data_IF_603051271815
#
_entry.id   IF_603051271815
#
_cell.length_a   1.000
_cell.length_b   1.000
_cell.length_c   1.000
_cell.angle_alpha   90.00
_cell.angle_beta   90.00
_cell.angle_gamma   90.00
#
_symmetry.space_group_name_H-M   'P 1'
#
loop_
_entity.id
_entity.type
_entity.pdbx_description
1 polymer ?
#
# COMPACT_ATOMS: atom_id res chain seq x y z
N UNK A 1 -16.11 28.79 -54.82
CA UNK A 1 -17.44 27.97 -54.08
C UNK A 1 -16.48 26.90 -53.57
N UNK A 2 -16.09 26.83 -52.09
CA UNK A 2 -15.22 25.54 -51.44
C UNK A 2 -15.81 24.18 -51.04
N UNK A 3 -15.43 23.29 -51.95
CA UNK A 3 -16.30 21.82 -51.31
C UNK A 3 -16.02 21.60 -50.14
N UNK A 4 -16.84 22.11 -48.99
CA UNK A 4 -16.97 22.24 -47.70
C UNK A 4 -17.08 20.30 -47.04
N UNK A 5 -18.33 19.82 -48.59
CA UNK A 5 -19.02 18.57 -48.28
C UNK A 5 -17.74 17.55 -48.29
N UNK A 6 -16.61 17.54 -48.79
CA UNK A 6 -15.50 17.06 -48.76
C UNK A 6 -14.70 16.37 -47.54
N UNK A 7 -15.04 17.82 -46.92
CA UNK A 7 -14.12 17.83 -45.73
C UNK A 7 -14.78 16.94 -45.03
N UNK A 8 -16.14 17.69 -44.52
CA UNK A 8 -16.83 16.57 -43.56
C UNK A 8 -16.69 15.14 -43.68
N UNK A 9 -17.10 14.88 -44.88
CA UNK A 9 -16.76 13.54 -45.22
C UNK A 9 -15.43 12.40 -45.26
N UNK A 10 -14.49 13.50 -44.82
CA UNK A 10 -13.02 13.16 -44.81
C UNK A 10 -12.66 13.64 -42.87
N UNK A 11 -13.69 13.88 -42.14
CA UNK A 11 -13.22 14.16 -40.79
C UNK A 11 -14.49 13.22 -39.81
N UNK A 12 -15.41 12.61 -41.20
CA UNK A 12 -16.07 11.62 -40.35
C UNK A 12 -15.44 10.26 -40.09
N UNK A 13 -14.60 9.94 -41.10
CA UNK A 13 -14.03 8.96 -41.31
C UNK A 13 -12.58 8.92 -40.83
N UNK A 14 -12.20 9.92 -40.28
CA UNK A 14 -11.22 10.00 -39.15
C UNK A 14 -11.60 9.73 -37.66
N UNK A 15 -12.55 10.70 -37.52
CA UNK A 15 -13.07 10.30 -36.55
C UNK A 15 -13.62 8.57 -35.92
N UNK A 16 -14.06 8.10 -36.63
CA UNK A 16 -14.51 7.30 -36.64
C UNK A 16 -13.71 5.71 -36.64
N UNK A 17 -12.40 5.78 -37.14
CA UNK A 17 -10.90 5.17 -36.97
C UNK A 17 -10.24 4.82 -35.82
N UNK A 18 -10.01 5.95 -35.32
CA UNK A 18 -9.00 6.74 -34.81
C UNK A 18 -9.10 5.47 -33.13
N UNK A 19 -10.75 5.92 -32.32
CA UNK A 19 -11.34 5.02 -31.13
C UNK A 19 -10.37 3.26 -31.31
N UNK A 20 -10.69 2.62 -32.48
CA UNK A 20 -10.18 1.07 -32.94
C UNK A 20 -8.99 1.52 -32.86
N UNK A 21 -8.04 1.90 -33.01
CA UNK A 21 -6.62 1.59 -32.96
C UNK A 21 -6.07 1.81 -31.87
N UNK A 22 -6.97 2.89 -31.12
CA UNK A 22 -6.24 2.76 -29.33
C UNK A 22 -6.96 1.52 -28.51
N UNK A 23 -8.44 0.87 -29.08
CA UNK A 23 -8.78 -0.25 -28.49
C UNK A 23 -8.00 -1.47 -28.81
N UNK A 24 -7.52 -2.06 -29.67
CA UNK A 24 -7.40 -2.34 -30.55
C UNK A 24 -5.06 -2.82 -29.74
N UNK A 25 -4.89 -1.41 -29.35
CA UNK A 25 -3.39 -1.41 -29.01
C UNK A 25 -3.35 -1.76 -27.61
N UNK A 26 -4.53 -0.86 -26.96
CA UNK A 26 -4.91 -1.19 -25.32
C UNK A 26 -4.54 -3.17 -25.06
N UNK A 27 -5.57 -3.77 -25.89
CA UNK A 27 -5.54 -5.22 -25.62
C UNK A 27 -4.17 -5.78 -26.08
N UNK A 28 -3.15 -5.06 -27.10
CA UNK A 28 -1.65 -5.94 -27.30
C UNK A 28 -1.01 -5.30 -26.07
N UNK A 29 -1.14 -4.24 -25.31
CA UNK A 29 -0.46 -3.84 -24.26
C UNK A 29 -0.71 -5.41 -23.21
N UNK A 30 -2.45 -4.95 -22.72
CA UNK A 30 -2.11 -5.62 -22.02
C UNK A 30 -2.33 -7.42 -22.10
N UNK A 31 -2.02 -8.14 -23.53
CA UNK A 31 -1.47 -9.15 -23.75
C UNK A 31 -0.15 -9.62 -23.45
N UNK A 32 0.62 -8.74 -23.43
CA UNK A 32 2.40 -8.49 -23.00
C UNK A 32 2.59 -8.34 -21.58
N UNK A 33 1.52 -7.71 -21.27
CA UNK A 33 1.76 -7.68 -19.47
C UNK A 33 1.17 -8.77 -19.05
N UNK A 34 -0.05 -9.71 -19.59
CA UNK A 34 -0.52 -11.10 -18.88
C UNK A 34 0.73 -11.70 -19.00
N UNK A 35 1.20 -12.59 -20.17
CA UNK A 35 2.55 -13.16 -20.62
C UNK A 35 3.59 -12.63 -19.91
N UNK A 36 3.43 -11.32 -19.46
CA UNK A 36 4.76 -11.38 -18.56
C UNK A 36 4.51 -11.47 -17.32
N UNK A 37 3.28 -11.39 -16.34
CA UNK A 37 2.91 -11.89 -15.18
C UNK A 37 2.80 -13.31 -15.57
N UNK A 38 2.38 -13.73 -16.43
CA UNK A 38 2.30 -15.64 -16.51
C UNK A 38 3.77 -16.49 -16.25
N UNK A 39 5.04 -15.50 -16.60
CA UNK A 39 5.96 -16.08 -16.67
C UNK A 39 6.60 -15.81 -15.35
N UNK A 40 6.14 -15.34 -14.87
CA UNK A 40 6.59 -14.60 -13.36
C UNK A 40 7.80 -13.21 -14.09
N UNK A 41 7.33 -12.17 -13.03
CA UNK A 41 8.39 -11.21 -13.36
C UNK A 41 10.02 -10.60 -13.01
N UNK A 42 9.98 -11.75 -11.77
CA UNK A 42 11.38 -12.26 -11.46
C UNK A 42 12.05 -12.76 -12.44
N UNK A 43 11.74 -13.22 -13.15
CA UNK A 43 12.52 -13.61 -14.93
C UNK A 43 13.13 -12.97 -15.48
N UNK A 44 12.37 -11.33 -15.25
CA UNK A 44 12.68 -10.29 -15.66
C UNK A 44 14.09 -9.02 -15.27
N UNK A 45 14.12 -9.64 -13.66
CA UNK A 45 14.65 -8.72 -12.38
C UNK A 45 14.72 -9.67 -11.39
N UNK A 46 15.86 -10.19 -11.17
CA UNK A 46 16.30 -11.53 -10.65
C UNK A 46 16.61 -10.49 -8.94
N UNK A 47 16.56 -9.16 -9.18
CA UNK A 47 16.49 -8.79 -8.10
C UNK A 47 15.46 -8.74 -7.05
N UNK A 48 14.19 -8.85 -7.78
CA UNK A 48 13.03 -8.95 -6.67
C UNK A 48 13.23 -10.34 -5.95
N UNK A 49 13.79 -11.25 -6.13
CA UNK A 49 13.69 -12.36 -4.87
C UNK A 49 14.70 -12.12 -3.79
N UNK A 50 15.28 -11.40 -4.14
CA UNK A 50 16.74 -11.01 -3.18
C UNK A 50 15.89 -9.49 -2.08
N UNK A 51 15.27 -9.13 -2.56
CA UNK A 51 14.66 -7.89 -2.14
C UNK A 51 13.34 -8.55 -1.06
N UNK A 52 12.34 -9.88 -2.05
CA UNK A 52 11.45 -10.59 -1.08
C UNK A 52 12.11 -11.27 0.00
N UNK A 53 13.19 -11.54 -0.14
CA UNK A 53 13.78 -12.62 0.78
C UNK A 53 14.20 -11.48 2.32
N UNK A 54 14.64 -10.55 2.05
CA UNK A 54 15.38 -9.92 2.80
C UNK A 54 13.68 -9.10 3.26
N UNK A 55 12.99 -8.61 2.82
CA UNK A 55 11.33 -8.26 3.30
C UNK A 55 10.89 -9.68 4.34
N UNK A 56 11.09 -10.52 3.62
CA UNK A 56 10.33 -11.65 5.17
C UNK A 56 11.25 -11.53 6.00
N UNK A 57 12.63 -11.60 5.86
CA UNK A 57 13.45 -11.49 7.13
C UNK A 57 13.44 -10.50 8.16
N UNK A 58 12.90 -9.33 7.71
CA UNK A 58 12.82 -8.06 8.22
C UNK A 58 11.20 -7.86 8.52
N UNK A 59 10.35 -8.53 8.13
CA UNK A 59 8.41 -8.96 8.92
C UNK A 59 9.04 -10.04 9.74
N UNK A 60 9.81 -11.04 10.14
CA UNK A 60 9.92 -11.90 10.76
C UNK A 60 10.50 -11.21 11.88
N UNK A 61 11.73 -10.35 11.88
CA UNK A 61 12.39 -9.60 12.78
C UNK A 61 11.44 -8.34 13.57
N UNK A 62 10.35 -7.98 12.91
CA UNK A 62 9.11 -7.28 13.64
C UNK A 62 8.49 -8.27 14.93
N UNK A 63 8.55 -9.58 14.93
CA UNK A 63 7.93 -10.24 15.55
C UNK A 63 9.15 -11.13 17.14
N UNK A 64 10.33 -10.16 17.06
CA UNK A 64 11.61 -10.20 18.05
C UNK A 64 10.83 -9.49 19.81
N UNK A 65 11.65 -9.97 20.76
CA UNK A 65 10.96 -9.29 21.74
C UNK A 65 12.25 -8.02 22.13
N UNK A 66 13.03 -7.68 21.10
CA UNK A 66 14.06 -6.88 21.53
C UNK A 66 13.23 -5.47 20.78
N UNK A 67 12.86 -4.33 21.85
CA UNK A 67 12.76 -3.23 21.68
C UNK A 67 13.14 -2.59 20.35
N UNK A 68 13.05 -3.28 19.04
CA UNK A 68 13.59 -2.34 17.72
C UNK A 68 12.56 -1.13 17.82
N UNK A 69 13.25 -0.05 17.35
CA UNK A 69 13.12 0.94 17.47
C UNK A 69 11.66 0.86 16.08
N UNK A 70 10.79 1.70 16.47
CA UNK A 70 9.87 1.47 14.71
C UNK A 70 10.30 1.39 14.07
N UNK A 71 11.28 0.96 12.94
CA UNK A 71 11.92 1.21 12.63
C UNK A 71 10.61 1.20 10.37
N UNK A 72 10.70 2.05 9.96
CA UNK A 72 9.68 1.77 8.90
C UNK A 72 10.81 1.17 7.77
N UNK A 73 11.65 -0.73 7.83
CA UNK A 73 12.28 -1.00 7.21
C UNK A 73 11.26 -1.49 6.60
N UNK A 74 10.17 -2.13 7.06
CA UNK A 74 9.62 -3.56 6.43
C UNK A 74 8.82 -2.39 5.05
N UNK A 75 8.34 -1.15 5.33
CA UNK A 75 7.70 -0.42 4.62
C UNK A 75 8.71 -0.05 3.66
N UNK A 76 9.70 0.08 3.54
CA UNK A 76 10.59 0.79 2.47
C UNK A 76 11.16 -0.31 1.77
N UNK A 77 11.27 -1.40 2.11
CA UNK A 77 11.34 -2.45 1.56
C UNK A 77 10.49 -3.22 0.26
N UNK A 78 9.01 -2.95 1.20
CA UNK A 78 8.03 -2.97 0.35
C UNK A 78 7.98 -2.15 -0.95
N UNK A 79 8.27 -1.43 -0.36
CA UNK A 79 8.29 -0.10 -1.64
C UNK A 79 8.97 -0.14 -2.97
N UNK A 80 10.26 -0.74 -2.31
CA UNK A 80 11.16 -1.36 -3.26
C UNK A 80 11.07 -2.30 -4.19
N UNK A 81 10.68 -3.16 -3.62
CA UNK A 81 10.12 -4.50 -4.35
C UNK A 81 8.73 -3.76 -5.20
N UNK A 82 8.08 -3.00 -4.64
CA UNK A 82 6.78 -2.60 -5.71
C UNK A 82 7.00 -1.71 -6.92
N UNK A 83 8.05 -1.03 -6.18
CA UNK A 83 8.85 -0.14 -7.36
C UNK A 83 9.64 -0.98 -8.22
N UNK A 84 10.33 -2.51 -8.13
CA UNK A 84 10.86 -3.02 -9.13
C UNK A 84 10.02 -3.63 -10.01
N UNK A 85 8.95 -4.25 -9.51
CA UNK A 85 7.85 -4.54 -10.02
C UNK A 85 6.99 -3.60 -11.10
N UNK A 86 7.11 -2.44 -10.75
CA UNK A 86 5.83 -1.50 -11.76
C UNK A 86 7.48 -0.87 -12.68
N UNK A 87 8.31 -1.11 -12.65
CA UNK A 87 9.69 -0.68 -13.29
C UNK A 87 9.67 -1.92 -14.76
N UNK A 88 9.40 -3.07 -14.11
CA UNK A 88 9.38 -4.35 -15.38
C UNK A 88 8.12 -4.28 -16.20
N UNK A 89 6.94 -3.84 -15.57
CA UNK A 89 5.59 -3.26 -15.57
C UNK A 89 5.30 -2.23 -16.70
N UNK A 90 6.20 -1.49 -16.34
CA UNK A 90 6.36 -0.29 -17.77
C UNK A 90 7.15 -0.33 -18.98
N UNK A 91 8.18 -1.24 -19.04
CA UNK A 91 8.95 -1.66 -20.27
C UNK A 91 7.61 -2.96 -20.71
N UNK A 92 6.52 -3.71 -20.17
CA UNK A 92 6.01 -4.24 -20.98
C UNK A 92 4.58 -3.18 -21.67
N UNK A 93 4.20 -2.09 -21.06
CA UNK A 93 3.14 -1.60 -20.93
C UNK A 93 2.99 -0.22 -21.26
N UNK A 94 4.41 0.47 -21.17
CA UNK A 94 4.16 2.43 -21.50
C UNK A 94 3.59 2.74 -20.10
N UNK A 95 2.85 2.22 -19.32
CA UNK A 95 1.81 2.56 -18.17
C UNK A 95 3.30 2.81 -16.82
N UNK A 96 3.52 4.24 -16.73
CA UNK A 96 4.74 4.29 -15.52
C UNK A 96 3.96 4.40 -14.50
N UNK A 97 4.54 3.78 -13.11
CA UNK A 97 4.33 3.90 -12.02
C UNK A 97 5.77 4.15 -11.25
N UNK A 98 5.41 5.46 -10.36
CA UNK A 98 6.70 5.78 -9.89
C UNK A 98 6.50 5.82 -8.42
N UNK A 99 7.44 6.47 -7.18
CA UNK A 99 7.51 7.49 -6.01
C UNK A 99 6.15 6.51 -5.40
N UNK A 100 6.43 5.31 -4.67
CA UNK A 100 5.55 4.34 -4.93
C UNK A 100 5.95 4.97 -2.92
N UNK A 101 4.77 4.57 -2.24
CA UNK A 101 4.75 4.90 -1.36
C UNK A 101 4.13 3.98 -0.32
N UNK A 102 4.50 3.33 0.67
CA UNK A 102 3.42 2.30 1.37
C UNK A 102 3.69 3.41 3.22
N UNK A 103 2.44 3.93 3.09
CA UNK A 103 2.50 4.24 4.14
C UNK A 103 3.04 3.71 5.99
N UNK A 104 1.94 3.12 6.01
CA UNK A 104 2.18 1.98 7.28
C UNK A 104 1.09 0.84 7.10
N UNK A 105 1.62 -0.44 7.25
CA UNK A 105 0.80 -1.66 7.32
C UNK A 105 0.70 -2.28 9.10
N UNK A 106 -1.04 -1.86 8.59
CA UNK A 106 -1.95 -1.89 10.06
C UNK A 106 -2.08 -3.51 10.17
N UNK A 107 -2.32 -4.10 11.34
CA UNK A 107 -2.73 -5.17 11.43
C UNK A 107 -4.39 -5.09 12.50
N UNK A 108 -4.92 -4.60 11.73
CA UNK A 108 -6.55 -4.70 12.99
C UNK A 108 -7.15 -6.11 13.17
N UNK A 109 -7.03 -6.30 15.16
CA UNK A 109 -7.31 -7.46 15.46
C UNK A 109 -8.72 -7.44 14.95
N UNK A 110 -9.21 -8.72 14.53
CA UNK A 110 -10.50 -9.25 14.24
C UNK A 110 -11.58 -10.24 15.47
N UNK A 111 -10.49 -11.03 16.17
CA UNK A 111 -10.15 -11.80 17.57
C UNK A 111 -9.17 -12.06 18.01
N UNK A 112 -9.02 -12.70 18.90
CA UNK A 112 -7.60 -13.11 19.69
C UNK A 112 -6.43 -14.12 18.96
N UNK A 113 -7.22 -14.31 17.59
CA UNK A 113 -6.52 -15.50 16.24
C UNK A 113 -6.54 -15.02 15.48
N UNK A 114 -6.96 -13.91 14.78
CA UNK A 114 -7.34 -13.24 13.74
C UNK A 114 -7.13 -11.73 13.69
N UNK A 115 -6.55 -11.26 11.98
CA UNK A 115 -6.80 -9.66 11.76
C UNK A 115 -7.35 -9.79 10.96
N UNK A 116 -7.14 -8.66 9.95
CA UNK A 116 -7.45 -7.81 9.03
C UNK A 116 -5.99 -6.87 8.52
N UNK A 117 -5.65 -7.63 7.80
CA UNK A 117 -4.20 -6.95 7.40
C UNK A 117 -4.85 -5.55 6.32
N UNK A 118 -4.04 -4.65 6.47
CA UNK A 118 -3.92 -3.45 5.14
C UNK A 118 -2.79 -3.18 4.86
N UNK A 119 -2.53 -3.08 3.71
CA UNK A 119 -1.77 -2.46 2.99
C UNK A 119 -2.01 -1.23 1.71
N UNK A 120 -1.84 -0.05 2.42
CA UNK A 120 -1.64 0.98 1.48
C UNK A 120 -0.74 1.63 0.50
N UNK A 121 -1.11 1.54 -0.81
CA UNK A 121 -0.06 2.04 -2.02
C UNK A 121 -0.41 3.62 -2.21
N UNK A 122 -0.20 4.40 -2.17
CA UNK A 122 0.00 5.37 -3.03
C UNK A 122 1.34 5.54 -4.08
N UNK A 123 0.88 5.80 -4.83
CA UNK A 123 1.99 6.24 -6.31
C UNK A 123 1.51 7.11 -7.62
N UNK A 124 2.42 8.12 -8.31
CA UNK A 124 2.28 8.55 -9.55
C UNK A 124 2.66 7.72 -10.62
N UNK A 125 1.41 8.22 -11.23
CA UNK A 125 1.58 7.35 -12.77
C UNK A 125 1.17 8.16 -13.82
N UNK A 126 2.29 7.25 -14.92
CA UNK A 126 2.02 8.69 -16.24
C UNK A 126 1.55 7.40 -17.37
N UNK A 127 1.21 7.68 -18.32
CA UNK A 127 0.60 6.81 -19.19
C UNK A 127 0.67 7.26 -20.33
N UNK A 128 2.32 6.83 -21.13
CA UNK A 128 2.20 6.59 -22.55
C UNK A 128 1.81 6.04 -23.23
N UNK A 129 1.51 6.17 -24.62
CA UNK A 129 1.39 5.64 -25.91
C UNK A 129 1.56 6.04 -26.94
N UNK A 130 2.12 4.76 -27.88
CA UNK A 130 3.16 5.37 -28.87
C UNK A 130 2.40 5.95 -29.89
N UNK A 131 3.50 6.67 -30.32
CA UNK A 131 2.81 8.23 -30.99
C UNK A 131 2.37 9.66 -30.90
N UNK A 132 2.22 9.35 -29.41
CA UNK A 132 1.45 10.61 -28.54
C UNK A 132 1.91 10.73 -27.62
N UNK A 133 3.30 9.70 -26.99
CA UNK A 133 3.93 9.94 -25.65
C UNK A 133 2.99 10.11 -24.35
N UNK A 134 3.27 11.03 -23.65
CA UNK A 134 2.96 11.18 -22.17
C UNK A 134 0.89 11.44 -22.63
N UNK A 135 0.11 10.94 -21.92
CA UNK A 135 -1.50 11.71 -22.23
C UNK A 135 -1.94 11.76 -21.27
N UNK A 136 -1.43 11.24 -19.86
CA UNK A 136 -2.43 11.85 -19.04
C UNK A 136 -1.33 11.44 -16.94
N UNK A 137 -1.15 11.99 -16.41
CA UNK A 137 -0.29 11.91 -15.38
C UNK A 137 -1.92 12.04 -14.35
N UNK A 138 -1.59 10.72 -13.21
CA UNK A 138 -2.72 9.98 -12.53
C UNK A 138 -2.01 10.11 -10.70
N UNK A 139 -2.57 10.34 -10.13
CA UNK A 139 -2.34 9.91 -8.65
C UNK A 139 -3.11 8.91 -8.55
N UNK A 140 -2.18 7.06 -8.05
CA UNK A 140 -2.95 5.77 -7.82
C UNK A 140 -2.94 5.74 -6.28
N UNK A 141 -4.05 5.79 -5.60
CA UNK A 141 -4.22 5.34 -4.40
C UNK A 141 -4.55 3.24 -4.51
N UNK A 142 -4.54 2.69 -3.69
CA UNK A 142 -4.32 1.01 -3.96
C UNK A 142 -4.49 0.76 -2.09
N UNK A 143 -5.43 0.03 -1.89
CA UNK A 143 -5.63 -0.52 -0.67
C UNK A 143 -5.53 -1.96 -0.70
N UNK A 144 -4.65 -2.96 0.06
CA UNK A 144 -5.02 -4.05 -0.65
C UNK A 144 -5.35 -5.02 0.98
N UNK A 145 -6.12 -5.38 0.94
CA UNK A 145 -6.86 -6.21 2.43
C UNK A 145 -6.90 -7.54 1.67
N UNK A 146 -6.60 -8.30 3.05
CA UNK A 146 -6.27 -9.38 3.57
C UNK A 146 -6.77 -9.84 5.14
N UNK A 147 -7.08 -10.92 5.78
CA UNK A 147 -6.83 -11.84 6.81
C UNK A 147 -6.06 -12.84 7.16
N UNK A 148 -5.28 -12.86 8.10
CA UNK A 148 -4.52 -13.74 8.51
C UNK A 148 -5.39 -14.71 9.95
N UNK A 149 -5.26 -16.01 9.76
CA UNK A 149 -5.95 -16.01 10.86
C UNK A 149 -4.77 -17.42 11.27
N UNK A 150 -5.06 -17.34 12.91
CA UNK A 150 -4.46 -18.72 13.44
C UNK A 150 -5.05 -20.05 13.67
N UNK A 151 -5.34 -21.42 13.08
CA UNK A 151 -5.24 -22.48 13.27
C UNK A 151 -4.98 -22.96 14.37
N UNK A 152 -5.63 -24.10 14.82
CA UNK A 152 -5.24 -25.08 16.10
C UNK A 152 -5.32 -26.14 15.54
N UNK A 153 -4.20 -26.98 15.31
CA UNK A 153 -4.95 -28.45 14.51
C UNK A 153 -5.35 -29.12 15.34
N UNK A 154 -6.39 -29.48 15.92
CA UNK A 154 -6.58 -30.36 17.46
C UNK A 154 -6.53 -32.24 17.07
N UNK A 155 -5.41 -32.25 15.72
CA UNK A 155 -5.73 -33.60 15.44
C UNK A 155 -4.10 -34.60 15.59
N UNK A 156 -3.45 -33.71 15.79
CA UNK A 156 -2.36 -34.08 16.44
C UNK A 156 -1.65 -33.75 18.19
N UNK A 157 -0.95 -34.92 18.44
CA UNK A 157 -0.68 -35.13 19.80
C UNK A 157 0.23 -33.46 20.28
N UNK A 158 1.34 -33.08 19.16
CA UNK A 158 2.09 -31.71 18.63
C UNK A 158 1.22 -30.86 18.57
N UNK A 159 0.08 -30.00 19.37
CA UNK A 159 -0.21 -29.34 19.10
C UNK A 159 0.26 -27.72 17.84
N UNK A 160 0.39 -27.99 17.25
CA UNK A 160 1.10 -26.97 16.02
C UNK A 160 0.00 -26.19 15.61
N UNK A 161 0.28 -25.16 16.07
CA UNK A 161 -0.58 -23.71 15.43
C UNK A 161 -0.06 -23.21 13.92
N UNK A 162 -1.25 -23.43 13.21
CA UNK A 162 -0.80 -22.91 11.68
C UNK A 162 -1.58 -21.46 11.15
N UNK A 163 -0.25 -20.33 10.50
CA UNK A 163 -1.10 -19.41 9.99
C UNK A 163 -1.61 -19.36 8.85
N UNK A 164 -2.93 -19.31 8.48
CA UNK A 164 -3.85 -19.43 7.58
C UNK A 164 -4.27 -17.84 6.92
N UNK A 165 -3.63 -17.69 5.68
CA UNK A 165 -4.29 -16.00 4.83
C UNK A 165 -5.38 -16.28 4.29
N UNK A 166 -6.23 -15.25 3.97
CA UNK A 166 -7.16 -15.46 3.48
C UNK A 166 -7.23 -15.10 1.96
N UNK A 167 -8.24 -14.77 1.45
CA UNK A 167 -7.67 -14.28 -0.13
C UNK A 167 -7.43 -13.04 -0.05
N UNK A 168 -6.58 -12.36 -0.64
CA UNK A 168 -6.30 -11.40 -0.89
C UNK A 168 -6.89 -11.30 -2.17
N UNK A 169 -8.07 -10.04 -2.62
CA UNK A 169 -9.13 -9.91 -3.65
C UNK A 169 -8.56 -8.44 -4.04
N UNK A 170 -8.52 -8.22 -5.80
CA UNK A 170 -8.55 -7.50 -6.08
C UNK A 170 -10.03 -6.39 -6.21
N UNK A 171 -9.98 -5.91 -5.53
CA UNK A 171 -11.90 -5.30 -5.32
C UNK A 171 -11.57 -3.65 -6.04
N UNK A 172 -12.31 -3.55 -7.33
CA UNK A 172 -11.93 -2.42 -8.25
C UNK A 172 -12.30 -1.21 -7.33
N UNK A 173 -13.23 -1.21 -6.04
CA UNK A 173 -13.23 0.29 -5.25
C UNK A 173 -11.68 0.39 -4.40
N UNK A 174 -10.93 -0.53 -4.34
CA UNK A 174 -9.69 -0.70 -3.73
C UNK A 174 -8.86 0.09 -4.25
N UNK A 175 -8.55 0.36 -5.81
CA UNK A 175 -8.23 0.96 -6.75
C UNK A 175 -8.45 2.70 -7.37
N UNK A 176 -7.62 3.54 -6.66
CA UNK A 176 -8.18 5.21 -6.78
C UNK A 176 -7.16 5.88 -8.08
N UNK A 177 -8.14 6.17 -8.79
CA UNK A 177 -7.39 6.89 -9.90
C UNK A 177 -7.24 8.09 -9.74
N UNK A 178 -6.88 9.46 -9.70
CA UNK A 178 -7.44 10.84 -9.82
C UNK A 178 -6.60 11.38 -10.71
N UNK A 179 -7.17 12.12 -12.03
CA UNK A 179 -6.74 13.11 -12.52
C UNK A 179 -5.83 13.88 -12.78
N UNK A 180 -4.42 14.43 -12.31
CA UNK A 180 -3.99 15.11 -11.89
C UNK A 180 -3.43 16.65 -12.89
N UNK A 181 -3.41 15.24 -14.28
CA UNK A 181 -2.38 16.27 -15.32
C UNK A 181 -3.32 15.64 -16.49
N UNK A 182 -3.56 16.74 -18.09
CA UNK A 182 -4.02 16.27 -18.93
C UNK A 182 -3.20 17.46 -20.07
N UNK A 183 -2.42 16.53 -20.51
CA UNK A 183 -1.75 17.00 -22.06
C UNK A 183 -2.76 17.54 -23.16
N UNK A 184 -3.94 16.55 -23.40
CA UNK A 184 -4.96 16.47 -24.51
C UNK A 184 -5.96 16.95 -23.82
N UNK A 185 -5.89 18.21 -22.98
CA UNK A 185 -7.06 19.18 -22.34
C UNK A 185 -8.68 19.12 -23.07
N UNK A 186 -8.89 18.67 -24.23
CA UNK A 186 -10.36 18.48 -25.26
C UNK A 186 -10.39 17.18 -25.67
N UNK A 187 -9.56 16.13 -25.73
CA UNK A 187 -9.78 15.51 -26.40
C UNK A 187 -10.20 13.90 -24.74
N UNK A 188 -11.71 13.86 -24.17
CA UNK A 188 -11.48 13.35 -23.09
C UNK A 188 -11.28 11.84 -23.60
N UNK A 189 -12.06 11.23 -24.90
CA UNK A 189 -11.81 10.00 -25.04
C UNK A 189 -10.06 9.51 -24.90
N UNK A 190 -9.13 10.19 -24.97
CA UNK A 190 -8.08 9.75 -25.03
C UNK A 190 -7.56 9.58 -23.54
N UNK A 191 -8.03 10.68 -22.79
CA UNK A 191 -7.48 10.52 -21.53
C UNK A 191 -8.32 9.60 -20.62
N UNK A 192 -9.26 9.03 -20.53
CA UNK A 192 -10.25 7.37 -20.63
C UNK A 192 -9.58 6.80 -20.70
N UNK A 193 -9.14 6.42 -22.03
CA UNK A 193 -8.51 5.36 -22.72
C UNK A 193 -7.12 5.33 -21.69
N UNK A 194 -6.49 6.36 -21.33
CA UNK A 194 -5.48 6.17 -20.57
C UNK A 194 -5.88 5.74 -18.99
N UNK A 195 -6.92 6.89 -18.63
CA UNK A 195 -7.27 5.94 -17.43
C UNK A 195 -7.71 4.46 -17.20
N UNK A 196 -8.38 4.12 -18.17
CA UNK A 196 -9.04 2.40 -18.48
C UNK A 196 -7.95 1.56 -18.53
N UNK A 197 -6.61 2.23 -19.42
CA UNK A 197 -5.68 0.81 -19.48
C UNK A 197 -4.71 1.46 -18.06
N UNK A 198 -4.49 2.51 -17.50
CA UNK A 198 -3.99 2.24 -16.03
C UNK A 198 -4.47 1.31 -15.44
N UNK A 199 -5.73 1.50 -15.04
CA UNK A 199 -6.58 0.92 -13.65
C UNK A 199 -6.58 -0.98 -14.15
N UNK A 200 -6.75 -0.99 -15.60
CA UNK A 200 -6.41 -3.03 -16.19
C UNK A 200 -5.08 -2.95 -15.76
N UNK A 201 -4.16 -2.27 -16.51
CA UNK A 201 -2.87 -2.77 -15.55
C UNK A 201 -2.23 -2.94 -14.37
N UNK A 202 -2.82 -2.13 -13.34
CA UNK A 202 -2.88 -1.74 -11.83
C UNK A 202 -3.54 -3.17 -11.44
N UNK A 203 -4.80 -3.26 -11.77
CA UNK A 203 -5.49 -4.29 -11.25
C UNK A 203 -5.18 -5.43 -11.65
N UNK A 204 -4.58 -5.89 -12.79
CA UNK A 204 -3.97 -7.51 -13.37
C UNK A 204 -2.49 -7.70 -12.41
N UNK A 205 -1.46 -6.24 -12.10
CA UNK A 205 -0.57 -6.74 -11.51
C UNK A 205 -0.92 -6.75 -9.89
N UNK A 206 -1.88 -5.92 -9.09
CA UNK A 206 -2.38 -6.51 -8.08
C UNK A 206 -3.08 -7.86 -7.61
N UNK A 207 -3.57 -8.40 -9.06
CA UNK A 207 -4.19 -9.82 -9.03
C UNK A 207 -3.13 -10.91 -8.97
N UNK A 208 -2.36 -10.47 -9.54
CA UNK A 208 -1.22 -11.83 -10.39
C UNK A 208 -0.42 -11.68 -10.11
N UNK A 209 0.68 -10.49 -9.07
CA UNK A 209 1.93 -10.27 -8.54
C UNK A 209 1.54 -10.02 -7.06
N UNK A 210 1.40 -8.76 -6.85
CA UNK A 210 1.39 -8.37 -5.41
C UNK A 210 0.37 -9.35 -4.58
N UNK A 211 -0.49 -9.64 -4.86
CA UNK A 211 -1.36 -10.46 -4.58
C UNK A 211 -1.16 -11.76 -3.53
N UNK A 212 -0.57 -12.40 -4.45
CA UNK A 212 0.07 -13.33 -4.52
C UNK A 212 1.79 -13.64 -3.52
N UNK A 213 2.68 -12.16 -3.60
CA UNK A 213 3.61 -12.45 -2.94
C UNK A 213 3.45 -11.69 -1.55
N UNK A 214 2.22 -10.86 -0.98
CA UNK A 214 1.91 -10.54 0.16
C UNK A 214 1.18 -12.02 0.49
N UNK A 215 0.54 -13.02 0.15
CA UNK A 215 0.20 -13.72 0.78
C UNK A 215 0.62 -14.70 1.29
N UNK A 216 2.19 -14.65 0.22
CA UNK A 216 3.42 -15.73 0.43
C UNK A 216 4.49 -15.22 2.03
N UNK A 217 4.04 -13.88 1.95
CA UNK A 217 4.70 -13.28 2.94
C UNK A 217 4.43 -13.30 4.29
N UNK A 218 2.57 -13.94 4.27
CA UNK A 218 2.03 -13.38 5.41
C UNK A 218 2.16 -14.97 5.98
N UNK A 219 2.24 -15.62 4.77
CA UNK A 219 2.41 -17.34 5.21
C UNK A 219 3.55 -17.44 5.53
N UNK A 220 4.84 -17.03 4.93
CA UNK A 220 5.97 -17.53 6.03
C UNK A 220 5.96 -17.44 7.58
N UNK A 221 5.02 -16.19 8.14
CA UNK A 221 5.18 -16.02 9.38
C UNK A 221 5.00 -17.19 10.44
N UNK A 222 4.98 -17.35 11.41
CA UNK A 222 4.87 -17.99 12.69
C UNK A 222 3.59 -17.70 13.27
N UNK A 223 2.69 -18.87 14.27
CA UNK A 223 1.95 -18.27 14.92
C UNK A 223 1.83 -17.47 15.82
N UNK A 224 3.55 -17.44 16.46
CA UNK A 224 3.21 -16.45 17.50
C UNK A 224 3.93 -15.14 17.25
N UNK A 225 4.35 -15.41 16.30
CA UNK A 225 4.15 -13.66 15.20
C UNK A 225 3.35 -13.02 14.92
N UNK A 226 1.95 -13.88 14.36
CA UNK A 226 1.13 -13.62 14.28
C UNK A 226 0.38 -12.78 15.45
N UNK A 227 0.50 -13.48 16.40
CA UNK A 227 -0.28 -13.47 17.67
C UNK A 227 0.48 -11.78 18.71
N UNK A 228 1.57 -12.03 18.12
CA UNK A 228 2.52 -10.68 18.75
C UNK A 228 1.93 -9.38 17.86
N UNK A 229 2.03 -9.63 16.13
CA UNK A 229 1.59 -8.50 15.55
C UNK A 229 0.00 -7.95 15.69
N UNK A 230 -1.19 -8.98 16.30
CA UNK A 230 -2.54 -8.72 16.38
C UNK A 230 -1.98 -8.13 17.91
N UNK A 231 -1.73 -8.60 18.90
CA UNK A 231 -1.45 -7.78 20.23
C UNK A 231 -1.12 -6.23 20.35
N UNK A 232 0.14 -5.93 19.49
CA UNK A 232 0.50 -4.33 19.25
C UNK A 232 -0.21 -3.83 18.77
N UNK A 233 -1.77 -4.01 18.15
CA UNK A 233 -2.47 -3.52 17.34
C UNK A 233 -3.44 -2.72 18.07
N UNK A 234 -3.70 -3.89 19.47
CA UNK A 234 -4.88 -3.93 20.38
C UNK A 234 -4.68 -2.53 20.89
N UNK A 235 -5.60 -1.40 20.98
CA UNK A 235 -5.40 -0.27 21.70
C UNK A 235 -5.92 -0.61 23.29
N UNK A 236 -5.01 -0.83 24.06
CA UNK A 236 -4.62 -1.21 25.77
C UNK A 236 -5.50 -2.25 26.30
N UNK A 237 -4.34 -3.21 26.26
CA UNK A 237 -4.23 -4.24 27.41
C UNK A 237 -2.80 -4.22 27.99
N UNK A 238 -3.44 -3.41 29.09
CA UNK A 238 -2.42 -2.79 30.33
C UNK A 238 -2.45 -4.29 31.24
N UNK A 239 -0.62 -4.72 30.57
CA UNK A 239 -0.14 -5.78 31.30
C UNK A 239 -0.77 -5.92 32.80
N UNK A 240 -1.68 -7.47 32.97
CA UNK A 240 -2.43 -7.50 34.09
C UNK A 240 -1.00 -8.20 34.80
N UNK A 241 -0.37 -7.44 35.25
CA UNK A 241 0.09 -7.93 36.28
C UNK A 241 0.41 -8.96 36.98
N UNK A 242 1.52 -9.42 37.42
CA UNK A 242 1.80 -10.51 38.21
C UNK A 242 0.86 -10.31 39.85
N UNK A 243 1.10 -10.98 40.53
CA UNK A 243 0.37 -10.78 41.98
C UNK A 243 1.58 -10.35 42.88
N UNK A 244 1.47 -9.22 43.03
CA UNK A 244 2.16 -8.52 44.22
C UNK A 244 2.42 -9.38 45.44
N UNK A 245 3.19 -10.03 46.00
CA UNK A 245 3.36 -10.95 47.28
C UNK A 245 3.71 -9.13 47.73
N UNK A 246 3.13 -8.96 49.56
CA UNK A 246 3.76 -8.05 49.97
C UNK A 246 4.86 -8.51 51.04
N UNK A 247 5.87 -7.76 50.94
CA UNK A 247 7.03 -7.59 51.83
C UNK A 247 6.87 -6.33 52.77
N UNK A 248 7.02 -6.66 53.81
CA UNK A 248 6.60 -5.49 54.93
C UNK A 248 8.17 -4.71 54.80
N UNK A 249 7.44 -3.61 55.01
CA UNK A 249 8.89 -2.59 56.11
C UNK A 249 9.35 -1.85 55.72
N UNK A 250 9.50 -0.55 56.41
CA UNK A 250 10.20 0.66 56.08
C UNK A 250 10.74 1.40 55.12
N UNK A 251 10.08 2.54 54.83
CA UNK A 251 10.74 4.18 55.80
C UNK A 251 10.06 4.78 54.70
N UNK A 252 9.42 6.02 55.55
CA UNK A 252 8.64 7.46 55.43
C UNK A 252 9.96 8.09 54.84
N UNK A 253 9.10 9.49 54.43
CA UNK A 253 9.79 10.44 54.62
C UNK A 253 10.45 10.67 53.06
N UNK A 254 10.50 11.71 52.30
CA UNK A 254 10.55 13.17 51.81
C UNK A 254 9.42 13.85 50.67
N UNK A 255 8.75 14.63 51.20
CA UNK A 255 7.85 15.24 50.41
C UNK A 255 8.02 16.93 50.71
N UNK A 256 8.88 17.18 50.35
CA UNK A 256 9.56 18.98 50.46
C UNK A 256 10.26 19.51 49.05
N UNK A 257 10.34 20.33 48.56
CA UNK A 257 10.82 21.39 47.75
C UNK A 257 10.80 20.74 45.99
N UNK A 258 9.64 21.10 45.35
CA UNK A 258 9.47 21.89 44.72
C UNK A 258 8.02 23.09 44.47
N UNK A 259 8.14 24.12 44.76
CA UNK A 259 6.87 24.72 44.10
C UNK A 259 7.28 26.35 44.74
N UNK A 260 8.29 26.78 43.68
CA UNK A 260 8.25 28.72 43.66
C UNK A 260 9.27 28.43 42.51
N UNK A 261 8.03 28.73 41.29
CA UNK A 261 7.99 30.02 40.72
C UNK A 261 6.42 30.38 39.60
N UNK A 262 6.15 31.59 40.07
CA UNK A 262 4.66 32.75 39.12
C UNK A 262 3.51 32.34 39.97
N UNK A 263 3.80 33.65 41.10
CA UNK A 263 2.39 34.50 41.23
C UNK A 263 3.04 35.86 41.63
N UNK A 264 2.70 36.73 40.68
CA UNK A 264 2.56 38.13 40.29
C UNK A 264 1.31 38.50 40.83
N UNK A 265 1.42 39.17 41.94
CA UNK A 265 0.05 40.03 42.76
C UNK A 265 -0.63 41.18 41.84
N UNK A 266 -1.90 42.04 41.73
CA UNK A 266 -2.18 42.78 41.29
C UNK A 266 -2.50 43.92 42.10
N UNK A 267 -2.39 44.78 41.56
CA UNK A 267 -3.15 46.32 42.26
C UNK A 267 -2.14 47.57 42.18
N UNK A 268 -2.32 48.97 41.55
CA UNK A 268 -3.47 49.66 41.68
C UNK A 268 -3.20 50.81 40.55
N UNK A 269 -4.61 51.68 40.60
CA UNK A 269 -4.57 52.43 39.31
C UNK A 269 -3.66 53.80 39.16
N UNK A 270 -3.57 54.61 38.37
CA UNK A 270 -4.12 56.11 38.18
C UNK A 270 -3.86 56.23 36.64
N UNK A 271 -4.58 57.44 36.03
CA UNK A 271 -4.76 57.93 35.02
C UNK A 271 -4.82 59.43 35.33
N UNK A 272 -4.51 60.16 34.64
CA UNK A 272 -4.99 60.76 33.33
C UNK A 272 -3.47 61.66 32.19
N UNK A 273 -4.23 61.51 31.04
CA UNK A 273 -3.61 62.39 29.96
C UNK A 273 -3.49 64.18 30.33
N UNK A 274 -2.72 64.40 29.30
CA UNK A 274 -3.05 64.81 28.01
C UNK A 274 -2.18 64.70 26.68
#
# INVERSE_FOLDING_TARGET
MFQFWKLVLLCGLLAGTSASLLDIRGNDVLRKLKSGLERGLDTFDSTLETIFQNLKTELESRCSDEVVEETQETENLLEQLISRIFQVVYSLTGVRIRNVQVPDITFEATSDHSADVKIPIAADVTVNLPLLGEIVNLDLNVDIHTTVTIETDTDTETSDSKVVVGECTNNPESISLTVLHRRFGLLNSVVDTGVNLARSVVSSVVQDELCPRFRELLESLDAECVKKLIGKSQPGEARRGLPLQPHEGWYATLCIQHQQVWSGDPGEAEDPSP
#
